data_IF_874395402297
#
_entry.id   IF_874395402297
#
_cell.length_a   1.000
_cell.length_b   1.000
_cell.length_c   1.000
_cell.angle_alpha   90.00
_cell.angle_beta   90.00
_cell.angle_gamma   90.00
#
_symmetry.space_group_name_H-M   'P 1'
#
loop_
_entity.id
_entity.type
_entity.pdbx_description
1 polymer ?
#
# COMPACT_ATOMS: atom_id res chain seq x y z
N UNK A 1 -4.51 -2.64 18.00
CA UNK A 1 -3.98 -1.77 17.87
C UNK A 1 -2.95 -1.29 16.11
N UNK A 2 -3.63 -0.01 15.80
CA UNK A 2 -4.02 0.32 15.14
C UNK A 2 -5.27 0.24 14.56
N UNK A 3 -5.91 -0.87 14.10
CA UNK A 3 -7.13 -1.20 14.00
C UNK A 3 -8.61 -0.83 14.97
N UNK A 4 -8.03 -0.61 16.14
CA UNK A 4 -8.59 -0.36 17.71
C UNK A 4 -8.63 0.80 17.38
N UNK A 5 -7.33 1.66 16.70
CA UNK A 5 -6.96 3.00 17.29
C UNK A 5 -8.20 3.87 16.31
N UNK A 6 -8.08 3.40 15.02
CA UNK A 6 -9.31 3.29 13.85
C UNK A 6 -10.57 3.45 14.12
N UNK A 7 -11.17 2.15 15.16
CA UNK A 7 -12.11 1.94 15.80
C UNK A 7 -12.77 3.33 16.58
N UNK A 8 -11.70 3.90 17.66
CA UNK A 8 -11.87 4.82 19.07
C UNK A 8 -12.04 6.12 18.07
N UNK A 9 -11.55 6.28 16.61
CA UNK A 9 -11.76 7.95 15.61
C UNK A 9 -13.56 7.15 15.27
N UNK A 10 -14.07 8.28 16.34
CA UNK A 10 -15.64 8.77 15.54
C UNK A 10 -15.39 9.69 15.15
N UNK A 11 -16.23 9.39 13.69
CA UNK A 11 -16.17 10.00 12.35
C UNK A 11 -17.21 10.23 11.59
N UNK A 12 -17.53 11.42 11.61
CA UNK A 12 -19.17 11.48 10.84
C UNK A 12 -18.93 11.48 9.32
N UNK A 13 -17.88 10.72 9.01
CA UNK A 13 -17.06 10.58 7.85
C UNK A 13 -16.44 9.56 7.47
N UNK A 14 -16.21 8.94 6.27
CA UNK A 14 -15.36 7.76 6.02
C UNK A 14 -13.83 8.14 6.09
N UNK A 15 -13.35 7.01 6.65
CA UNK A 15 -11.47 7.07 7.20
C UNK A 15 -10.75 6.61 5.91
N UNK A 16 -9.79 6.84 5.33
CA UNK A 16 -8.88 6.41 4.96
C UNK A 16 -7.74 5.89 6.03
N UNK A 17 -7.31 4.56 5.59
CA UNK A 17 -5.95 4.55 6.50
C UNK A 17 -5.47 3.70 5.32
N UNK A 18 -3.93 4.17 5.39
CA UNK A 18 -2.45 3.53 4.75
C UNK A 18 -1.76 3.28 5.95
N UNK A 19 -0.76 2.50 5.43
CA UNK A 19 0.62 2.14 5.51
C UNK A 19 0.95 0.62 5.86
N UNK A 20 2.12 0.37 6.06
CA UNK A 20 2.85 -0.90 6.07
C UNK A 20 2.10 -2.29 6.85
N UNK A 21 1.43 -1.20 8.37
CA UNK A 21 0.91 -2.77 9.05
C UNK A 21 -0.42 -3.06 8.51
N UNK A 22 -1.28 -2.49 7.78
CA UNK A 22 -2.42 -3.27 6.87
C UNK A 22 -2.48 -3.81 6.05
N UNK A 23 -1.89 -5.22 6.64
CA UNK A 23 -1.93 -5.88 5.88
C UNK A 23 -3.39 -7.45 5.43
N UNK A 24 -3.17 -7.87 4.33
CA UNK A 24 -4.65 -8.71 4.34
C UNK A 24 -5.24 -8.98 5.31
N UNK A 25 -4.13 -10.25 5.69
CA UNK A 25 -4.95 -11.15 7.27
C UNK A 25 -5.65 -10.02 8.15
N UNK A 26 -4.67 -8.81 8.45
CA UNK A 26 -5.08 -7.88 9.82
C UNK A 26 -6.49 -7.51 9.26
N UNK A 27 -6.35 -6.65 8.00
CA UNK A 27 -7.48 -6.08 7.35
C UNK A 27 -8.38 -6.30 7.11
N UNK A 28 -8.67 -7.66 6.90
CA UNK A 28 -9.81 -8.56 6.15
C UNK A 28 -10.83 -9.00 7.02
N UNK A 29 -10.44 -9.54 8.42
CA UNK A 29 -11.73 -10.01 9.49
C UNK A 29 -12.67 -8.84 9.90
N UNK A 30 -12.21 -7.63 10.11
CA UNK A 30 -13.20 -6.17 10.50
C UNK A 30 -14.00 -5.62 9.10
N UNK A 31 -13.70 -6.17 7.83
CA UNK A 31 -14.30 -5.53 6.64
C UNK A 31 -15.59 -6.45 6.45
N UNK A 32 -17.03 -5.18 6.60
CA UNK A 32 -18.03 -5.76 6.03
C UNK A 32 -18.40 -6.07 4.47
N UNK A 33 -17.65 -5.21 3.89
CA UNK A 33 -17.29 -5.69 2.07
C UNK A 33 -16.14 -5.52 1.90
N UNK A 34 -15.65 -6.32 0.78
CA UNK A 34 -13.96 -6.43 0.61
C UNK A 34 -13.84 -5.44 -0.49
N UNK A 35 -14.80 -4.67 -0.70
CA UNK A 35 -14.53 -3.27 -1.31
C UNK A 35 -13.87 -2.16 -0.45
N UNK A 36 -14.04 -2.95 0.74
CA UNK A 36 -13.57 -1.96 1.47
C UNK A 36 -11.56 -1.65 1.88
N UNK A 37 -11.47 -2.31 0.88
CA UNK A 37 -9.81 -2.39 0.85
C UNK A 37 -9.27 -2.40 -0.10
N UNK A 38 -8.39 -2.16 -0.83
CA UNK A 38 -7.50 -2.44 -1.98
C UNK A 38 -5.96 -2.12 -1.94
N UNK A 39 -5.33 -3.10 -2.00
CA UNK A 39 -3.61 -3.51 -2.45
C UNK A 39 -3.14 -2.79 -3.58
N UNK A 40 -2.57 -1.71 -3.58
CA UNK A 40 -1.71 -1.57 -4.87
C UNK A 40 -0.40 -2.03 -4.51
N UNK A 41 -0.04 -3.03 -5.83
CA UNK A 41 1.04 -3.62 -5.60
C UNK A 41 2.12 -3.41 -6.60
N UNK A 42 2.92 -2.92 -6.49
CA UNK A 42 4.14 -2.42 -7.77
C UNK A 42 4.98 -3.92 -8.19
N UNK A 43 4.67 -3.60 -9.76
CA UNK A 43 5.86 -5.20 -9.96
C UNK A 43 7.04 -5.03 -10.20
N UNK A 44 7.60 -6.16 -10.30
CA UNK A 44 8.92 -5.85 -9.99
C UNK A 44 9.62 -5.17 -11.33
N UNK A 45 8.95 -5.46 -12.40
CA UNK A 45 9.86 -4.70 -13.59
C UNK A 45 9.41 -3.23 -13.31
N UNK A 46 8.30 -2.93 -12.98
CA UNK A 46 8.22 -1.32 -12.27
C UNK A 46 9.17 -0.99 -11.33
N UNK A 47 9.22 -1.65 -10.34
CA UNK A 47 10.40 -1.37 -9.23
C UNK A 47 11.58 -1.29 -9.85
N UNK A 48 12.04 -2.24 -10.51
CA UNK A 48 13.78 -2.05 -11.45
C UNK A 48 13.51 -0.66 -11.73
N UNK A 49 12.52 -0.45 -12.57
CA UNK A 49 12.38 0.94 -13.37
C UNK A 49 12.94 1.94 -12.55
N UNK A 50 11.97 2.17 -11.91
CA UNK A 50 11.88 3.48 -10.48
C UNK A 50 12.68 3.41 -9.81
N UNK A 51 13.95 2.43 -9.23
CA UNK A 51 14.66 2.21 -8.75
C UNK A 51 16.19 3.03 -9.80
N UNK A 52 16.15 2.39 -11.04
CA UNK A 52 17.04 3.65 -11.98
C UNK A 52 16.73 4.66 -12.00
N UNK A 53 15.59 5.37 -12.24
CA UNK A 53 15.39 6.30 -12.63
C UNK A 53 14.71 7.60 -11.73
N UNK A 54 14.96 7.10 -10.36
CA UNK A 54 15.17 8.05 -9.51
C UNK A 54 15.75 8.13 -8.12
N UNK A 55 16.73 8.55 -8.24
CA UNK A 55 18.21 8.81 -7.76
C UNK A 55 17.61 9.91 -6.07
N UNK A 56 16.71 10.17 -6.02
CA UNK A 56 15.93 10.72 -4.68
C UNK A 56 15.11 9.59 -3.89
N UNK A 57 15.05 8.29 -4.82
CA UNK A 57 13.93 7.35 -4.13
C UNK A 57 15.43 6.59 -2.78
N UNK A 58 16.67 6.79 -3.52
CA UNK A 58 18.17 6.29 -2.68
C UNK A 58 18.52 7.20 -1.51
N UNK A 59 18.16 8.38 -1.24
CA UNK A 59 18.84 9.55 -0.36
C UNK A 59 17.77 9.40 0.85
N UNK A 60 18.09 8.93 1.62
CA UNK A 60 18.27 8.92 3.28
C UNK A 60 18.49 10.48 3.31
N UNK A 61 17.63 11.15 4.11
CA UNK A 61 17.15 12.81 4.11
C UNK A 61 17.86 12.78 5.48
N UNK A 62 17.99 11.97 6.43
CA UNK A 62 18.23 11.95 7.54
C UNK A 62 19.89 11.75 7.63
N UNK A 63 20.64 12.77 8.79
CA UNK A 63 22.09 12.30 8.82
C UNK A 63 22.29 10.83 9.88
N UNK A 64 22.65 9.62 8.91
CA UNK A 64 22.54 8.16 9.40
C UNK A 64 24.39 7.84 9.18
N UNK A 65 24.87 7.57 10.13
CA UNK A 65 26.09 6.81 10.07
C UNK A 65 26.31 6.13 9.17
N UNK A 66 25.67 5.57 8.53
CA UNK A 66 25.83 4.86 7.11
C UNK A 66 24.59 4.40 6.13
N UNK A 67 24.86 5.61 5.22
CA UNK A 67 23.76 5.97 4.45
C UNK A 67 23.48 4.28 3.30
N UNK A 68 23.99 3.59 3.02
CA UNK A 68 23.67 2.66 2.18
C UNK A 68 22.84 1.70 3.18
N UNK A 69 23.41 1.39 4.35
CA UNK A 69 22.99 0.27 5.06
C UNK A 69 21.49 0.69 6.04
N UNK A 70 21.51 2.41 5.93
CA UNK A 70 19.84 2.65 5.97
C UNK A 70 18.80 2.59 4.99
N UNK A 71 19.40 2.96 3.58
CA UNK A 71 18.58 2.65 2.16
C UNK A 71 18.20 1.30 2.54
N UNK A 72 19.53 0.33 2.49
CA UNK A 72 19.15 -1.12 2.58
C UNK A 72 18.23 -1.78 3.87
N UNK A 73 17.99 -1.13 4.72
CA UNK A 73 17.35 -1.55 5.86
C UNK A 73 15.65 -0.83 5.45
N UNK A 74 15.60 0.77 5.23
CA UNK A 74 14.27 1.22 4.87
C UNK A 74 14.08 0.16 3.21
N UNK A 75 14.24 -0.40 2.64
CA UNK A 75 13.92 -0.86 1.50
C UNK A 75 13.38 -2.46 2.08
N UNK A 76 14.51 -2.86 3.06
CA UNK A 76 13.79 -4.26 3.21
C UNK A 76 12.36 -3.81 4.75
N UNK A 77 12.51 -2.68 5.16
CA UNK A 77 11.47 -2.40 6.05
C UNK A 77 10.32 -2.33 5.35
N UNK A 78 10.76 -1.45 3.80
CA UNK A 78 9.08 -1.32 3.14
C UNK A 78 9.15 -2.38 2.33
N UNK A 79 10.30 -4.20 2.21
CA UNK A 79 9.82 -4.96 1.67
C UNK A 79 8.85 -5.96 2.29
N UNK A 80 7.37 -6.25 2.50
CA UNK A 80 6.32 -6.97 2.15
C UNK A 80 6.99 -7.56 0.78
N UNK A 81 6.97 -8.89 0.74
CA UNK A 81 7.30 -9.57 -0.15
C UNK A 81 6.16 -9.28 -1.22
N UNK A 82 6.20 -8.08 -2.46
CA UNK A 82 4.94 -8.23 -3.12
C UNK A 82 4.44 -9.77 -3.39
N UNK A 83 4.46 -10.83 -3.53
CA UNK A 83 3.89 -11.78 -3.91
C UNK A 83 2.93 -12.31 -2.55
N UNK A 84 3.53 -12.40 -1.48
CA UNK A 84 3.17 -12.49 -0.18
C UNK A 84 1.58 -11.47 0.06
N UNK A 85 1.85 -10.11 0.14
CA UNK A 85 0.60 -9.85 -0.27
C UNK A 85 -0.42 -9.74 -1.17
N UNK A 86 -0.01 -10.12 -2.04
CA UNK A 86 -0.62 -10.25 -3.42
C UNK A 86 -1.57 -11.66 -3.21
N UNK A 87 -0.77 -12.74 -2.83
CA UNK A 87 -1.25 -14.42 -2.23
C UNK A 87 -2.44 -14.18 -1.07
N UNK A 88 -1.94 -13.03 -0.01
CA UNK A 88 -2.88 -13.46 1.06
C UNK A 88 -3.97 -12.52 0.65
N UNK A 89 -4.03 -11.40 0.02
CA UNK A 89 -4.84 -10.60 -0.48
C UNK A 89 -5.75 -11.45 -1.52
N UNK A 90 -5.58 -12.41 -2.33
CA UNK A 90 -6.40 -13.38 -2.90
C UNK A 90 -7.06 -14.26 -2.15
N UNK A 91 -6.55 -14.89 -0.99
CA UNK A 91 -7.11 -15.66 -0.27
C UNK A 91 -8.13 -14.94 0.66
N UNK A 92 -7.67 -13.90 1.26
CA UNK A 92 -8.87 -12.98 1.39
C UNK A 92 -10.48 -12.58 0.22
N UNK A 93 -10.45 -12.52 -0.55
CA UNK A 93 -10.70 -12.11 -1.74
C UNK A 93 -10.86 -10.73 -1.94
N UNK A 94 -9.80 -9.94 -1.64
CA UNK A 94 -9.63 -8.46 -1.56
C UNK A 94 -9.22 -8.33 -2.54
N UNK A 95 -8.96 -6.99 -3.59
CA UNK A 95 -8.72 -6.31 -4.91
C UNK A 95 -7.21 -6.07 -4.56
N UNK A 96 -6.48 -6.91 -5.77
CA UNK A 96 -5.48 -6.44 -5.51
C UNK A 96 -5.08 -5.51 -6.90
N UNK A 97 -4.58 -4.58 -7.21
CA UNK A 97 -4.12 -3.97 -8.09
C UNK A 97 -2.95 -3.76 -8.47
N UNK A 98 -1.98 -4.75 -9.53
CA UNK A 98 -0.97 -4.45 -9.42
C UNK A 98 -0.27 -3.55 -10.60
N UNK A 99 0.86 -2.04 -10.36
CA UNK A 99 1.31 -1.13 -10.62
C UNK A 99 2.58 -1.90 -11.95
N UNK A 100 2.20 -1.52 -13.14
CA UNK A 100 3.36 -1.62 -13.84
C UNK A 100 3.82 -0.68 -14.56
N UNK A 101 2.69 0.83 -14.20
CA UNK A 101 3.36 2.13 -14.38
C UNK A 101 2.84 2.00 -16.03
N UNK A 102 1.74 1.58 -16.68
CA UNK A 102 0.86 1.88 -18.10
C UNK A 102 -0.01 2.71 -17.25
N UNK A 103 -0.63 3.40 -16.10
CA UNK A 103 -1.63 3.51 -15.94
C UNK A 103 -0.77 5.32 -15.54
N UNK A 104 -1.35 6.26 -15.69
CA UNK A 104 -0.92 7.39 -14.97
C UNK A 104 -1.53 7.70 -13.49
N UNK A 105 -0.93 8.61 -12.61
CA UNK A 105 -1.56 8.77 -11.31
C UNK A 105 -2.61 8.80 -11.41
N UNK A 106 -3.38 9.98 -12.04
CA UNK A 106 -4.64 9.78 -12.21
C UNK A 106 -5.99 8.93 -12.95
N UNK A 107 -5.25 8.28 -13.64
CA UNK A 107 -5.77 7.07 -13.98
C UNK A 107 -5.83 5.67 -13.39
N UNK A 108 -4.48 5.57 -12.37
CA UNK A 108 -5.08 4.85 -11.14
C UNK A 108 -5.79 5.18 -10.02
N UNK A 109 -5.80 6.86 -9.76
CA UNK A 109 -7.05 7.26 -8.94
C UNK A 109 -8.51 6.88 -8.96
N UNK A 110 -8.51 7.15 -10.36
CA UNK A 110 -10.27 6.36 -10.55
C UNK A 110 -10.02 5.38 -10.90
N UNK A 111 -9.21 3.94 -10.71
CA UNK A 111 -9.51 3.22 -10.68
C UNK A 111 -9.74 2.35 -9.40
N UNK A 112 -9.17 3.45 -8.39
CA UNK A 112 -8.97 3.41 -6.69
C UNK A 112 -10.78 3.78 -6.40
N UNK A 113 -11.11 4.80 -6.70
CA UNK A 113 -12.18 5.82 -6.31
C UNK A 113 -13.48 4.94 -6.69
N UNK A 114 -13.46 4.31 -8.52
CA UNK A 114 -14.77 3.11 -8.14
C UNK A 114 -14.71 2.40 -7.60
N UNK A 115 -13.87 1.43 -7.50
CA UNK A 115 -13.56 0.27 -6.36
C UNK A 115 -14.25 0.65 -5.32
N UNK A 116 -14.11 1.79 -4.53
CA UNK A 116 -14.38 2.63 -3.42
C UNK A 116 -16.02 3.19 -3.83
N UNK A 117 -16.37 3.46 -4.82
CA UNK A 117 -18.03 3.93 -4.81
C UNK A 117 -19.22 4.01 -4.28
N UNK A 118 -19.33 2.31 -3.68
CA UNK A 118 -20.18 2.22 -2.95
C UNK A 118 -20.38 2.89 -1.05
N UNK A 119 -19.35 3.75 -1.22
CA UNK A 119 -18.84 4.30 -0.17
C UNK A 119 -18.38 5.72 -0.42
N UNK A 120 -19.51 6.71 -0.27
CA UNK A 120 -19.39 8.04 -0.65
C UNK A 120 -18.56 8.86 0.39
N UNK A 121 -18.12 9.58 -0.45
CA UNK A 121 -17.06 10.52 0.64
C UNK A 121 -17.57 11.55 1.25
#
# INVERSE_FOLDING_TARGET
>A
MVLDDLRALSSGRPLVAEGWGLRPEVVAPPLADPRQAVFLVPTEAFRRRRLRDLPRAAQVSAEVSDPDRAQANRLERDRLPAADVVDRAREHGLRVIEVDGRLSVGGLTTVVADHFSPWPG
#
